data_IF_293110869156
#
_entry.id   IF_293110869156
#
_cell.length_a   1.000
_cell.length_b   1.000
_cell.length_c   1.000
_cell.angle_alpha   90.00
_cell.angle_beta   90.00
_cell.angle_gamma   90.00
#
_symmetry.space_group_name_H-M   'P 1'
#
loop_
_entity.id
_entity.type
_entity.pdbx_description
1 polymer ?
#
# COMPACT_ATOMS: atom_id res chain seq x y z
N UNK A 1 -17.20 7.20 -13.42
CA UNK A 1 -17.75 7.25 -12.44
C UNK A 1 -16.69 8.37 -11.69
N UNK A 2 -16.84 9.26 -10.69
CA UNK A 2 -16.36 10.21 -10.68
C UNK A 2 -16.06 10.26 -8.98
N UNK A 3 -15.98 8.85 -8.32
CA UNK A 3 -15.38 8.63 -7.20
C UNK A 3 -14.89 6.96 -6.68
N UNK A 4 -14.39 6.67 -5.63
CA UNK A 4 -14.17 5.22 -6.10
C UNK A 4 -15.14 4.23 -5.74
N UNK A 5 -14.44 2.70 -5.73
CA UNK A 5 -15.67 2.09 -5.93
C UNK A 5 -16.52 1.72 -5.02
N UNK A 6 -15.68 1.99 -3.50
CA UNK A 6 -16.44 1.91 -2.29
C UNK A 6 -16.74 3.54 -1.42
N UNK A 7 -16.85 4.49 -2.26
CA UNK A 7 -16.86 5.27 -1.53
C UNK A 7 -18.49 6.03 -0.86
N UNK A 8 -19.14 5.04 -1.20
CA UNK A 8 -20.95 5.31 0.02
C UNK A 8 -20.70 4.25 0.92
N UNK A 9 -19.87 3.79 0.84
CA UNK A 9 -19.95 2.37 1.97
C UNK A 9 -18.86 3.22 3.06
N UNK A 10 -19.21 3.33 3.95
CA UNK A 10 -19.37 3.85 5.43
C UNK A 10 -18.14 2.37 6.22
N UNK A 11 -17.81 1.40 5.81
CA UNK A 11 -17.16 0.63 6.07
C UNK A 11 -15.72 0.68 5.92
N UNK A 12 -15.66 1.44 4.61
CA UNK A 12 -14.58 1.12 3.61
C UNK A 12 -14.30 2.95 3.05
N UNK A 13 -15.40 4.00 3.54
CA UNK A 13 -14.77 5.35 3.61
C UNK A 13 -15.12 6.27 4.78
N UNK A 14 -14.05 6.25 5.69
CA UNK A 14 -13.72 6.58 6.95
C UNK A 14 -12.95 7.78 6.65
N UNK A 15 -12.54 8.87 7.39
CA UNK A 15 -11.75 10.00 7.30
C UNK A 15 -10.03 9.85 7.66
N UNK A 16 -10.01 8.74 8.56
CA UNK A 16 -8.42 8.61 8.93
C UNK A 16 -7.93 6.89 8.43
N UNK A 17 -8.98 6.57 7.43
CA UNK A 17 -8.46 5.21 6.89
C UNK A 17 -7.97 5.68 5.37
N UNK A 18 -7.36 4.52 5.09
CA UNK A 18 -6.68 4.24 3.65
C UNK A 18 -7.86 4.86 2.62
N UNK A 19 -8.38 5.00 1.59
CA UNK A 19 -9.91 4.98 0.28
C UNK A 19 -8.74 3.74 -0.16
N UNK A 20 -9.98 3.18 -0.64
CA UNK A 20 -9.95 2.03 -0.95
C UNK A 20 -10.56 1.41 -2.71
N UNK A 21 -10.77 0.88 -3.45
CA UNK A 21 -11.85 0.62 -4.71
C UNK A 21 -11.09 1.48 -5.67
N UNK A 22 -9.59 1.71 -5.93
CA UNK A 22 -8.96 2.72 -6.74
C UNK A 22 -8.50 2.34 -7.63
N UNK A 23 -8.43 2.47 -8.93
CA UNK A 23 -8.05 1.77 -10.23
C UNK A 23 -6.63 2.35 -10.45
N UNK A 24 -5.83 1.88 -11.07
CA UNK A 24 -4.13 2.17 -11.37
C UNK A 24 -4.13 4.05 -11.81
N UNK A 25 -5.68 4.23 -12.60
CA UNK A 25 -5.82 5.02 -13.56
C UNK A 25 -5.87 6.50 -12.68
N UNK A 26 -7.28 6.33 -11.57
CA UNK A 26 -7.34 7.16 -10.50
C UNK A 26 -6.59 7.30 -9.80
N UNK A 27 -5.54 6.48 -9.44
CA UNK A 27 -4.24 6.53 -8.49
C UNK A 27 -3.44 7.91 -9.08
N UNK A 28 -3.29 7.50 -10.50
CA UNK A 28 -2.23 8.28 -11.40
C UNK A 28 -2.55 9.54 -11.43
N UNK A 29 -3.87 9.51 -12.13
CA UNK A 29 -4.87 11.14 -11.98
C UNK A 29 -4.73 11.79 -10.80
N UNK A 30 -5.07 11.07 -9.36
CA UNK A 30 -5.12 11.69 -8.18
C UNK A 30 -3.53 12.54 -7.70
N UNK A 31 -2.30 11.73 -7.96
CA UNK A 31 -1.26 11.77 -8.14
C UNK A 31 -1.25 13.31 -8.61
N UNK A 32 -1.31 12.96 -9.84
CA UNK A 32 -0.61 14.01 -10.83
C UNK A 32 -1.67 15.55 -10.87
N UNK A 33 -3.00 15.51 -10.07
CA UNK A 33 -3.55 16.67 -9.55
C UNK A 33 -2.75 17.30 -8.49
N UNK A 34 -2.18 16.26 -7.53
CA UNK A 34 -1.45 16.78 -6.13
C UNK A 34 -0.66 16.75 -6.44
N UNK A 35 0.10 17.66 -7.93
CA UNK A 35 1.36 17.83 -8.40
C UNK A 35 2.18 16.63 -7.85
N UNK A 36 1.99 15.29 -7.64
CA UNK A 36 3.22 14.18 -7.23
C UNK A 36 2.86 13.63 -8.50
N UNK A 37 3.83 12.31 -8.23
CA UNK A 37 3.37 10.76 -8.94
C UNK A 37 3.58 9.50 -8.12
N UNK A 38 2.96 8.60 -8.68
CA UNK A 38 2.98 7.04 -8.27
C UNK A 38 4.43 7.08 -7.61
N UNK A 39 5.04 6.61 -6.35
CA UNK A 39 6.11 6.02 -6.32
C UNK A 39 6.49 4.89 -7.18
N UNK A 40 7.81 4.94 -7.81
CA UNK A 40 7.97 3.37 -7.99
C UNK A 40 8.40 2.16 -7.35
N UNK A 41 8.47 0.88 -8.13
CA UNK A 41 8.39 -0.27 -6.95
C UNK A 41 9.78 0.31 -6.09
N UNK A 42 11.41 0.10 -6.77
CA UNK A 42 12.38 0.36 -6.02
C UNK A 42 12.28 1.49 -4.93
N UNK A 43 11.48 2.64 -4.87
CA UNK A 43 11.44 3.71 -3.98
C UNK A 43 10.93 3.17 -3.02
N UNK A 44 9.66 2.27 -3.30
CA UNK A 44 8.79 1.88 -2.22
C UNK A 44 9.71 1.01 -1.37
N UNK A 45 10.26 -0.18 -1.93
CA UNK A 45 10.82 -1.28 -1.35
C UNK A 45 12.17 -0.41 -0.30
N UNK A 46 12.70 0.60 -0.51
CA UNK A 46 13.67 1.20 -0.26
C UNK A 46 12.86 2.13 1.47
N UNK A 47 11.82 2.78 0.93
CA UNK A 47 11.20 3.33 2.21
C UNK A 47 10.65 2.30 2.91
N UNK A 48 10.34 0.74 2.30
CA UNK A 48 10.21 -0.07 3.19
C UNK A 48 11.67 -0.53 4.00
N UNK A 49 12.43 -1.07 3.16
CA UNK A 49 13.54 -1.71 4.12
C UNK A 49 14.91 -0.73 4.83
N UNK A 50 14.49 0.31 4.24
CA UNK A 50 15.88 1.05 4.90
C UNK A 50 16.64 0.70 3.82
N UNK A 51 17.80 0.95 4.57
CA UNK A 51 19.76 0.60 3.93
C UNK A 51 20.58 -0.37 4.27
N UNK A 52 19.27 -1.54 4.90
CA UNK A 52 19.45 -2.70 5.70
C UNK A 52 19.14 -4.31 5.20
N UNK A 53 18.20 -3.61 4.69
CA UNK A 53 17.50 -5.11 3.82
C UNK A 53 16.62 -5.45 4.55
N UNK A 54 15.82 -5.14 5.79
CA UNK A 54 14.97 -5.17 6.43
C UNK A 54 13.67 -6.46 6.15
N UNK A 55 13.25 -7.67 6.30
CA UNK A 55 12.20 -8.51 6.31
C UNK A 55 10.72 -7.40 6.28
N UNK A 56 10.89 -6.97 7.39
CA UNK A 56 9.54 -6.24 7.77
C UNK A 56 10.09 -4.89 7.55
N UNK A 57 9.28 -3.83 7.79
CA UNK A 57 10.03 -2.04 7.97
C UNK A 57 10.73 -2.22 9.56
N UNK A 58 9.92 -2.81 10.66
CA UNK A 58 10.30 -2.66 11.62
C UNK A 58 11.55 -3.86 12.18
N UNK A 59 12.21 -4.80 11.04
CA UNK A 59 13.20 -5.37 11.67
C UNK A 59 12.78 -6.62 10.95
N UNK A 60 13.62 -8.48 11.40
CA UNK A 60 13.15 -9.13 10.42
C UNK A 60 12.65 -10.50 11.30
N UNK A 61 11.91 -10.07 12.21
CA UNK A 61 10.98 -11.05 13.14
C UNK A 61 9.90 -10.23 12.65
N UNK A 62 9.15 -11.38 12.79
CA UNK A 62 7.24 -11.02 12.50
C UNK A 62 6.79 -10.10 13.53
N UNK A 63 6.06 -9.47 14.07
CA UNK A 63 5.06 -8.93 15.30
C UNK A 63 3.93 -8.42 14.56
N UNK A 64 2.98 -9.20 14.81
CA UNK A 64 1.54 -8.99 14.46
C UNK A 64 0.72 -8.01 15.17
N UNK A 65 1.54 -7.14 16.12
CA UNK A 65 1.11 -5.92 17.06
C UNK A 65 1.81 -4.99 16.00
N UNK A 66 2.37 -4.79 15.35
CA UNK A 66 3.35 -3.57 14.36
C UNK A 66 2.34 -3.38 13.04
N UNK A 67 1.25 -4.25 12.57
CA UNK A 67 1.04 -4.32 11.41
C UNK A 67 -0.66 -4.73 11.48
N UNK A 68 -1.67 -4.03 10.91
CA UNK A 68 -2.90 -4.59 10.13
C UNK A 68 -2.67 -5.84 9.27
N UNK A 69 -3.15 -6.97 9.78
CA UNK A 69 -3.05 -8.12 8.91
C UNK A 69 -4.25 -9.07 9.15
N UNK A 70 -4.08 -10.43 8.40
CA UNK A 70 -4.97 -11.64 9.16
C UNK A 70 -5.09 -11.73 10.44
N UNK A 71 -3.70 -12.12 11.26
CA UNK A 71 -3.17 -11.85 12.65
C UNK A 71 -4.31 -11.02 13.37
N UNK A 72 -4.07 -9.55 12.78
CA UNK A 72 -5.39 -8.89 14.03
C UNK A 72 -6.52 -9.39 13.51
N UNK A 73 -7.30 -9.80 12.66
CA UNK A 73 -8.80 -10.13 12.79
C UNK A 73 -9.55 -9.10 12.92
N UNK A 74 -9.49 -7.95 12.49
CA UNK A 74 -10.40 -7.01 12.10
C UNK A 74 -11.21 -6.89 11.40
N UNK A 75 -11.04 -7.54 10.19
CA UNK A 75 -11.62 -7.56 8.88
C UNK A 75 -11.95 -6.04 8.26
N UNK A 76 -11.25 -5.28 8.11
CA UNK A 76 -11.15 -4.24 7.50
C UNK A 76 -9.93 -3.12 8.05
N UNK A 77 -9.89 -2.27 7.07
CA UNK A 77 -9.15 -1.09 7.23
C UNK A 77 -8.34 -0.65 8.75
N UNK A 78 -7.67 -0.06 9.31
CA UNK A 78 -7.28 0.37 10.26
C UNK A 78 -6.93 2.00 9.78
N UNK A 79 -7.20 3.07 10.93
CA UNK A 79 -6.29 4.36 10.81
C UNK A 79 -4.95 4.46 10.40
N UNK A 80 -4.75 5.11 9.34
CA UNK A 80 -3.40 5.23 8.29
C UNK A 80 -2.12 5.79 9.52
N UNK A 81 -2.35 6.37 11.17
CA UNK A 81 -1.27 6.55 11.93
C UNK A 81 -1.56 5.43 13.13
N UNK A 82 -2.34 4.19 12.88
CA UNK A 82 -2.61 3.37 14.16
C UNK A 82 -1.72 2.77 14.93
N UNK A 83 -0.49 2.05 13.90
CA UNK A 83 1.17 1.29 14.05
C UNK A 83 2.05 2.10 14.07
N UNK A 84 2.21 3.01 15.32
CA UNK A 84 3.47 4.04 15.19
C UNK A 84 4.73 3.14 15.57
N UNK A 85 4.72 1.34 16.29
CA UNK A 85 5.73 1.18 16.38
C UNK A 85 6.00 -0.44 15.20
N UNK A 86 5.30 -0.04 14.08
CA UNK A 86 6.02 -0.76 12.67
C UNK A 86 5.96 0.11 11.75
N UNK A 87 6.35 1.86 12.18
CA UNK A 87 7.30 2.51 10.95
C UNK A 87 8.46 2.01 10.59
N UNK A 88 8.28 2.22 9.01
CA UNK A 88 9.81 1.87 8.56
C UNK A 88 10.58 2.55 9.08
N UNK A 89 12.34 2.34 8.40
CA UNK A 89 12.88 3.13 9.21
C UNK A 89 13.61 4.82 8.77
N UNK A 90 12.37 5.36 7.14
CA UNK A 90 12.45 6.35 6.94
C UNK A 90 10.82 6.93 7.36
N UNK A 91 10.24 6.83 8.30
CA UNK A 91 9.13 6.92 8.82
C UNK A 91 7.57 6.91 8.47
N UNK A 92 7.88 5.83 7.10
CA UNK A 92 6.89 5.55 6.39
C UNK A 92 5.73 4.43 7.64
N UNK A 93 4.64 4.98 7.54
CA UNK A 93 3.59 3.83 8.11
C UNK A 93 2.47 2.86 7.20
N UNK A 94 2.59 1.77 7.98
CA UNK A 94 1.50 0.65 6.90
C UNK A 94 2.22 0.29 5.88
N UNK A 95 3.69 -0.04 6.03
CA UNK A 95 4.60 -0.38 4.97
C UNK A 95 4.40 -2.03 4.82
N UNK A 96 3.82 -2.89 5.71
CA UNK A 96 3.09 -4.12 5.69
C UNK A 96 2.04 -3.86 6.48
N UNK A 97 0.30 -4.64 5.76
CA UNK A 97 -0.38 -4.59 5.94
C UNK A 97 -1.49 -3.71 5.57
N UNK A 98 -2.60 -3.53 6.12
CA UNK A 98 -3.77 -2.42 5.66
C UNK A 98 -4.19 -2.76 4.99
N UNK A 99 -3.34 -1.89 3.02
CA UNK A 99 -3.80 -2.42 2.16
C UNK A 99 -2.65 -2.61 0.66
N UNK A 100 -2.99 -3.54 0.09
CA UNK A 100 -2.29 -2.96 -1.11
C UNK A 100 -2.04 -1.79 -2.16
N UNK A 101 -0.77 -1.07 -2.70
CA UNK A 101 -0.81 -0.02 -2.96
C UNK A 101 -0.55 -0.05 -4.17
N UNK A 102 -0.83 0.68 -5.42
CA UNK A 102 -0.32 0.83 -6.47
C UNK A 102 0.97 1.55 -6.39
N UNK A 103 1.76 1.01 -7.77
CA UNK A 103 2.81 1.52 -8.05
C UNK A 103 3.42 2.34 -9.94
N UNK A 104 4.14 3.05 -9.57
CA UNK A 104 4.39 3.69 -11.50
C UNK A 104 5.21 1.99 -11.61
N UNK A 105 5.75 1.01 -11.35
CA UNK A 105 6.45 0.20 -12.27
C UNK A 105 5.71 -0.54 -12.30
N UNK A 106 6.02 -1.52 -13.90
CA UNK A 106 5.21 -2.60 -14.77
C UNK A 106 5.21 -3.73 -13.82
N UNK A 107 4.56 -4.19 -13.67
CA UNK A 107 5.03 -5.98 -12.98
C UNK A 107 5.57 -6.83 -14.44
N UNK A 108 4.98 -6.84 -15.10
CA UNK A 108 5.16 -7.93 -16.76
C UNK A 108 5.46 -6.34 -17.80
N UNK A 109 5.90 -6.73 -18.37
CA UNK A 109 6.51 -5.81 -19.48
C UNK A 109 5.22 -6.12 -20.95
N UNK A 110 4.63 -7.52 -20.74
CA UNK A 110 4.17 -8.26 -21.78
C UNK A 110 2.36 -7.89 -21.53
N UNK A 111 1.94 -7.38 -20.15
CA UNK A 111 0.78 -7.37 -19.79
C UNK A 111 0.34 -5.67 -19.75
N UNK A 112 -0.26 -5.36 -19.53
CA UNK A 112 -1.25 -4.04 -18.83
C UNK A 112 -1.40 -4.65 -17.24
N UNK A 113 -0.31 -4.86 -16.37
CA UNK A 113 -0.66 -4.92 -15.12
C UNK A 113 0.76 -3.85 -14.74
N UNK A 114 0.24 -3.79 -13.27
CA UNK A 114 1.15 -2.70 -12.61
C UNK A 114 1.69 -3.45 -11.25
N UNK A 115 2.76 -2.92 -10.56
CA UNK A 115 3.48 -3.76 -9.43
C UNK A 115 1.85 -3.15 -8.30
N UNK A 116 1.81 -4.15 -7.06
CA UNK A 116 1.42 -3.59 -5.77
C UNK A 116 2.20 -4.27 -4.79
N UNK A 117 2.19 -3.49 -3.66
CA UNK A 117 3.29 -3.78 -3.14
C UNK A 117 2.55 -3.42 -1.09
N UNK A 118 2.89 -4.23 -0.35
CA UNK A 118 2.49 -3.71 1.29
C UNK A 118 1.81 -4.87 1.44
N UNK A 119 0.87 -5.61 0.96
CA UNK A 119 0.10 -6.63 1.40
C UNK A 119 -1.54 -5.87 2.06
N UNK A 120 -2.27 -6.67 2.41
CA UNK A 120 -3.36 -6.05 2.97
C UNK A 120 -3.76 -6.59 4.53
N UNK A 121 -5.06 -6.24 4.91
CA UNK A 121 -5.38 -7.03 6.17
C UNK A 121 -5.90 -8.40 5.96
N UNK A 122 -5.66 -8.86 4.88
CA UNK A 122 -6.14 -10.29 4.45
C UNK A 122 -5.06 -11.10 4.48
N UNK A 123 -3.78 -10.45 4.71
CA UNK A 123 -1.73 -11.11 4.30
C UNK A 123 -1.62 -11.49 5.69
N UNK A 124 -0.47 -12.88 5.17
CA UNK A 124 0.14 -13.73 6.03
C UNK A 124 1.42 -12.98 6.79
N UNK A 125 2.15 -13.47 7.38
CA UNK A 125 3.12 -13.12 7.89
C UNK A 125 4.26 -12.96 6.72
N UNK A 126 4.26 -13.87 5.66
CA UNK A 126 4.93 -14.12 4.79
C UNK A 126 4.85 -13.21 3.51
N UNK A 127 3.90 -12.85 3.08
CA UNK A 127 3.06 -11.36 1.94
C UNK A 127 3.43 -10.32 2.81
N UNK A 128 3.32 -10.45 3.77
CA UNK A 128 3.64 -8.71 4.50
C UNK A 128 5.02 -8.72 4.62
N UNK A 129 6.01 -9.09 3.77
CA UNK A 129 7.27 -9.16 3.63
C UNK A 129 7.95 -8.03 2.75
N UNK A 130 8.62 -6.95 2.85
CA UNK A 130 9.09 -5.77 2.70
C UNK A 130 9.40 -6.70 0.69
N UNK A 131 9.78 -6.95 0.27
CA UNK A 131 10.22 -7.73 -0.88
C UNK A 131 8.75 -8.44 -1.54
N UNK A 132 7.91 -8.68 -0.71
CA UNK A 132 6.39 -9.09 -1.43
C UNK A 132 6.00 -8.16 -2.38
N UNK A 133 5.75 -8.47 -3.74
CA UNK A 133 4.94 -7.69 -4.63
C UNK A 133 4.38 -8.51 -5.62
N UNK A 134 3.01 -7.86 -6.02
CA UNK A 134 2.23 -8.85 -7.13
C UNK A 134 2.17 -7.88 -8.25
N UNK A 135 1.18 -8.46 -9.01
CA UNK A 135 0.83 -7.50 -10.29
C UNK A 135 -0.71 -7.94 -10.51
N UNK A 136 -1.09 -6.34 -10.84
CA UNK A 136 -2.98 -6.32 -10.79
C UNK A 136 -3.16 -5.80 -12.42
N UNK A 137 -4.63 -6.10 -12.99
CA UNK A 137 -4.76 -5.20 -13.88
C UNK A 137 -5.08 -4.19 -13.57
N UNK A 138 -4.32 -3.04 -14.55
CA UNK A 138 -4.55 -1.74 -14.42
C UNK A 138 -5.83 -1.17 -14.00
N UNK A 139 -7.48 -1.91 -14.80
CA UNK A 139 -8.61 -1.88 -14.35
C UNK A 139 -9.32 -2.13 -12.82
N UNK A 140 -8.64 -3.03 -12.33
CA UNK A 140 -8.86 -3.32 -10.92
C UNK A 140 -8.94 -2.78 -9.84
N UNK A 141 -10.33 -2.63 -9.38
CA UNK A 141 -11.07 -2.16 -8.13
C UNK A 141 -11.16 -3.06 -6.57
N UNK A 142 -10.42 -3.42 -5.74
CA UNK A 142 -10.42 -4.26 -4.48
C UNK A 142 -11.13 -3.09 -3.21
N UNK A 143 -11.25 -3.68 -2.22
CA UNK A 143 -11.32 -2.80 -0.74
C UNK A 143 -10.40 -2.94 -0.22
N UNK A 144 -9.05 -3.42 -0.38
CA UNK A 144 -8.07 -3.82 0.40
C UNK A 144 -6.79 -3.16 -0.81
N UNK A 145 -7.55 -2.16 -1.93
CA UNK A 145 -6.53 -1.76 -3.16
C UNK A 145 -6.40 -0.09 -2.85
N UNK A 146 -5.29 0.34 -2.80
CA UNK A 146 -5.28 1.91 -2.71
C UNK A 146 -4.04 2.53 -3.33
N UNK A 147 -3.29 3.60 -3.08
CA UNK A 147 -2.23 4.25 -3.71
C UNK A 147 -1.31 5.02 -2.38
N UNK A 148 0.04 5.24 -2.86
CA UNK A 148 1.25 6.29 -2.38
C UNK A 148 0.91 7.55 -3.31
N UNK A 149 1.81 8.29 -2.54
CA UNK A 149 2.18 9.31 -3.71
C UNK A 149 4.09 9.74 -3.19
N UNK A 150 4.62 9.81 -4.27
CA UNK A 150 6.00 10.09 -4.51
C UNK A 150 6.54 12.01 -4.73
N UNK A 151 7.50 12.22 -4.57
CA UNK A 151 7.53 13.47 -4.98
C UNK A 151 9.31 13.90 -5.40
N UNK A 152 9.51 14.07 -6.30
CA UNK A 152 11.17 14.57 -6.58
C UNK A 152 11.56 15.75 -5.98
N UNK A 153 12.74 15.61 -5.37
CA UNK A 153 13.69 16.23 -4.32
C UNK A 153 14.60 17.65 -5.55
N UNK A 154 14.20 18.65 -5.85
CA UNK A 154 14.79 19.22 -6.32
C UNK A 154 16.42 19.53 -6.29
#
# INVERSE_FOLDING_TARGET
MNHPEYWTDLKWNKADHPVVGVSYFEAEAYASWAGKRLPTEQEWEKAARGTDGRDYPWGDIFDKTKCNSKESSIGATTSVTKYTTGISPFGCFDMAGNVWNWYASRYDQSNDQRVVRGCSWLGTPVELRSSTRDGLNTVNRFSVLNFRLAQDIP
#
